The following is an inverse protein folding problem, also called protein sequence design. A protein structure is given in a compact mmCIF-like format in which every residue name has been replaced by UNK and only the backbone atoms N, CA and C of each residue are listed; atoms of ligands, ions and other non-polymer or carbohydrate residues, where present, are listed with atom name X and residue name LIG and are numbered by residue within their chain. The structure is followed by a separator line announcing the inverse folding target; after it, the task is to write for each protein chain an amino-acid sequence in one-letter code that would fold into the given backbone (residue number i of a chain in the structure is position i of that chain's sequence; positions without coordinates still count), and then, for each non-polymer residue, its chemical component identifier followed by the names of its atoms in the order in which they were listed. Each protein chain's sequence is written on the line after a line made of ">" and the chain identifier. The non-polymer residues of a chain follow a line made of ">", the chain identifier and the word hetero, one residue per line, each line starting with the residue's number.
data_IF_604826170242
#
_entry.id   IF_604826170242
#
_cell.length_a   1.000
_cell.length_b   1.000
_cell.length_c   1.000
_cell.angle_alpha   90.00
_cell.angle_beta   90.00
_cell.angle_gamma   90.00
#
_symmetry.space_group_name_H-M   'P 1'
#
loop_
_entity.id
_entity.type
_entity.pdbx_description
1 polymer ?
#
# COMPACT_ATOMS: atom_id res chain seq x y z
N UNK A 1 6.18 33.78 -25.56
CA UNK A 1 5.17 32.90 -25.30
C UNK A 1 4.88 32.40 -23.31
N UNK A 2 4.51 32.15 -22.62
CA UNK A 2 4.71 31.87 -21.09
C UNK A 2 4.33 30.08 -21.18
N UNK A 3 5.53 29.81 -20.73
CA UNK A 3 5.53 28.44 -20.49
C UNK A 3 4.20 27.66 -19.88
N UNK A 4 3.35 27.22 -19.80
CA UNK A 4 2.76 26.21 -19.34
C UNK A 4 2.99 25.38 -18.51
N UNK A 5 3.80 25.55 -17.44
CA UNK A 5 4.06 24.84 -16.19
C UNK A 5 3.00 23.46 -16.16
N UNK A 6 2.84 22.59 -16.18
CA UNK A 6 2.35 21.54 -15.88
C UNK A 6 2.77 21.19 -14.49
N UNK A 7 1.65 21.02 -13.24
CA UNK A 7 2.54 20.85 -12.21
C UNK A 7 2.37 19.34 -12.11
N UNK A 8 3.45 18.82 -11.17
CA UNK A 8 3.69 17.50 -10.87
C UNK A 8 2.09 17.39 -10.19
N UNK A 9 1.63 15.76 -10.10
CA UNK A 9 0.63 15.67 -8.89
C UNK A 9 1.22 15.55 -7.88
N UNK A 10 0.65 15.97 -7.25
CA UNK A 10 0.41 16.25 -5.67
C UNK A 10 0.19 15.03 -5.05
N UNK A 11 0.69 14.36 -4.16
CA UNK A 11 0.37 12.60 -3.75
C UNK A 11 -0.46 13.13 -2.87
N UNK A 12 -2.04 12.78 -3.21
CA UNK A 12 -2.86 12.22 -1.78
C UNK A 12 -2.08 11.36 -0.56
N UNK A 13 -1.93 11.58 0.22
CA UNK A 13 -1.10 10.78 1.56
C UNK A 13 -2.55 9.68 1.65
N UNK A 14 -2.37 8.12 1.77
CA UNK A 14 -3.14 7.61 1.70
C UNK A 14 -4.25 8.08 3.48
N UNK A 15 -5.36 8.35 3.35
CA UNK A 15 -5.92 8.83 4.70
C UNK A 15 -6.35 7.89 5.64
N UNK A 16 -5.48 7.48 6.46
CA UNK A 16 -5.12 6.56 7.55
C UNK A 16 -6.68 6.58 8.35
N UNK A 17 -7.69 7.73 8.40
CA UNK A 17 -8.95 7.78 8.48
C UNK A 17 -10.35 5.86 8.32
N UNK A 18 -10.06 6.98 6.81
CA UNK A 18 -10.45 5.70 6.16
C UNK A 18 -10.54 4.45 5.89
N UNK A 19 -8.79 4.17 6.12
CA UNK A 19 -8.18 2.49 6.80
C UNK A 19 -8.63 1.98 7.59
N UNK A 20 -8.49 2.77 8.97
CA UNK A 20 -9.14 2.52 10.14
C UNK A 20 -10.68 2.16 10.11
N UNK A 21 -11.53 3.77 9.43
CA UNK A 21 -13.16 3.07 9.21
C UNK A 21 -13.42 2.05 8.42
N UNK A 22 -12.62 1.37 7.44
CA UNK A 22 -12.83 -0.37 6.64
C UNK A 22 -12.39 -1.39 7.58
N UNK A 23 -11.38 -0.84 8.42
CA UNK A 23 -11.10 -2.31 9.21
C UNK A 23 -12.05 -2.47 10.44
N UNK A 24 -12.36 -1.46 10.96
CA UNK A 24 -14.02 -1.25 12.11
C UNK A 24 -14.91 -2.13 11.48
N UNK A 25 -15.34 -1.54 10.15
CA UNK A 25 -16.16 -1.74 9.87
C UNK A 25 -16.27 -3.80 9.32
N UNK A 26 -15.03 -4.32 8.98
CA UNK A 26 -14.93 -5.37 8.88
C UNK A 26 -15.27 -5.88 10.37
N UNK A 27 -14.41 -5.74 10.77
CA UNK A 27 -14.23 -6.22 12.76
C UNK A 27 -15.34 -6.37 12.90
N UNK A 28 -16.49 -5.38 12.71
CA UNK A 28 -17.32 -5.47 13.69
C UNK A 28 -18.63 -6.47 13.18
N UNK A 29 -18.24 -6.99 11.55
CA UNK A 29 -19.05 -8.21 11.10
C UNK A 29 -18.41 -9.36 11.43
N UNK A 30 -16.96 -9.76 12.09
CA UNK A 30 -16.11 -10.76 12.30
C UNK A 30 -16.30 -11.04 14.38
N UNK A 31 -16.23 -9.50 15.38
CA UNK A 31 -16.52 -10.11 15.96
C UNK A 31 -17.20 -9.09 16.81
N UNK A 32 -17.63 -9.63 18.17
CA UNK A 32 -18.35 -8.65 19.27
C UNK A 32 -17.58 -8.08 19.97
N UNK A 33 -16.12 -7.96 20.59
CA UNK A 33 -15.28 -7.40 21.06
C UNK A 33 -14.91 -6.40 21.06
N UNK A 34 -14.89 -5.31 21.50
CA UNK A 34 -14.46 -4.30 21.57
C UNK A 34 -12.76 -4.06 22.00
N UNK A 35 -12.56 -5.16 22.75
CA UNK A 35 -11.12 -4.92 22.94
C UNK A 35 -10.09 -5.45 22.02
N UNK A 36 -10.82 -6.58 20.70
CA UNK A 36 -10.51 -7.33 20.42
C UNK A 36 -10.32 -6.41 18.98
N UNK A 37 -11.48 -5.46 18.98
CA UNK A 37 -11.18 -4.61 17.71
C UNK A 37 -10.37 -3.71 17.76
N UNK A 38 -10.04 -2.65 18.79
CA UNK A 38 -9.25 -1.89 18.82
C UNK A 38 -7.64 -2.39 19.07
N UNK A 39 -6.90 -3.30 19.67
CA UNK A 39 -6.01 -4.10 19.63
C UNK A 39 -5.84 -4.54 18.31
N UNK A 40 -6.78 -4.85 17.49
CA UNK A 40 -6.29 -5.41 15.48
C UNK A 40 -6.16 -3.52 14.84
N UNK A 41 -6.58 -2.86 15.12
CA UNK A 41 -7.01 -2.07 14.80
C UNK A 41 -5.44 -1.11 14.41
N UNK A 42 -4.97 -0.75 16.05
CA UNK A 42 -4.29 0.14 16.34
C UNK A 42 -2.68 -1.01 15.68
N UNK A 43 -2.25 -1.85 15.72
CA UNK A 43 -1.46 -2.81 15.23
C UNK A 43 -1.46 -2.63 13.87
N UNK A 44 -2.74 -2.58 13.01
CA UNK A 44 -2.98 -2.65 11.21
C UNK A 44 -2.08 -1.41 10.91
N UNK A 45 -2.95 -0.23 11.65
CA UNK A 45 -2.69 1.25 11.54
C UNK A 45 -1.63 1.58 11.28
N UNK A 46 -0.44 1.10 12.77
CA UNK A 46 1.17 1.39 12.55
C UNK A 46 1.43 0.48 11.54
N UNK A 47 1.30 -0.97 11.25
CA UNK A 47 1.59 -1.32 10.04
C UNK A 47 1.27 -0.57 8.62
N UNK A 48 0.41 0.04 8.12
CA UNK A 48 0.17 0.17 7.09
C UNK A 48 0.15 1.71 7.29
N UNK A 49 1.01 2.41 8.43
CA UNK A 49 1.77 3.97 8.37
C UNK A 49 3.21 2.97 7.84
N UNK A 50 3.57 2.31 8.55
CA UNK A 50 5.29 2.12 8.45
C UNK A 50 5.21 1.50 6.95
N UNK A 51 4.66 0.88 6.10
CA UNK A 51 4.72 -0.13 5.12
C UNK A 51 3.93 0.47 4.19
N UNK A 52 2.52 0.79 3.90
CA UNK A 52 1.83 1.55 2.70
C UNK A 52 2.03 2.59 2.76
N UNK A 53 2.72 3.68 3.13
CA UNK A 53 3.77 4.87 3.27
C UNK A 53 5.21 4.53 2.21
N UNK A 54 5.86 3.16 1.67
CA UNK A 54 7.05 3.36 1.25
C UNK A 54 6.41 3.34 -0.84
N UNK A 55 6.79 4.63 -1.20
CA UNK A 55 7.17 4.89 -2.46
C UNK A 55 7.98 3.79 -2.98
N UNK A 56 7.12 3.13 -3.96
CA UNK A 56 8.26 2.62 -5.25
C UNK A 56 8.67 3.19 -6.11
N UNK A 57 9.59 3.68 -6.19
CA UNK A 57 10.65 4.13 -7.28
C UNK A 57 11.46 3.67 -7.56
N UNK A 58 10.42 3.13 -9.54
CA UNK A 58 11.55 2.61 -10.59
C UNK A 58 12.93 2.91 -10.85
N UNK A 59 14.04 2.56 -10.48
CA UNK A 59 15.19 3.06 -10.86
C UNK A 59 15.36 2.46 -12.26
N UNK A 60 15.14 2.99 -13.40
CA UNK A 60 15.64 2.91 -14.82
C UNK A 60 16.80 3.22 -14.99
N UNK A 61 17.74 2.21 -15.05
CA UNK A 61 19.12 2.75 -15.21
C UNK A 61 19.33 1.60 -17.11
N UNK A 62 18.70 2.90 -18.08
CA UNK A 62 18.72 2.12 -19.46
C UNK A 62 19.53 3.22 -20.12
N UNK A 63 20.93 2.10 -20.96
CA UNK A 63 21.82 2.99 -21.60
C UNK A 63 20.63 3.45 -22.79
N UNK A 64 20.81 4.85 -23.25
CA UNK A 64 20.53 5.19 -24.56
C UNK A 64 21.64 5.69 -25.59
N UNK A 65 21.48 4.80 -27.04
CA UNK A 65 22.33 5.20 -27.69
C UNK A 65 22.31 6.97 -27.92
N UNK A 66 23.78 7.16 -28.73
CA UNK A 66 23.61 8.47 -28.94
C UNK A 66 23.16 9.00 -30.15
N UNK A 67 22.58 7.95 -31.03
CA UNK A 67 21.75 8.81 -32.39
C UNK A 67 20.44 8.67 -32.04
N UNK A 68 19.72 8.44 -30.96
CA UNK A 68 18.60 8.19 -31.02
C UNK A 68 18.06 9.80 -31.95
N UNK A 69 16.99 9.29 -32.75
CA UNK A 69 16.07 10.08 -33.37
C UNK A 69 14.48 10.51 -32.30
N UNK A 70 14.19 11.78 -32.54
CA UNK A 70 13.28 12.36 -31.84
C UNK A 70 12.13 11.18 -31.27
N UNK A 71 11.67 10.74 -32.66
CA UNK A 71 10.32 9.97 -32.70
C UNK A 71 10.68 8.38 -31.49
N UNK A 72 12.47 8.32 -32.09
CA UNK A 72 12.61 7.05 -31.09
C UNK A 72 12.68 7.22 -29.78
N UNK A 73 13.01 8.70 -29.08
CA UNK A 73 12.99 8.88 -27.71
C UNK A 73 11.67 9.00 -27.30
N UNK A 74 10.49 9.74 -28.10
CA UNK A 74 9.30 9.89 -27.64
C UNK A 74 8.39 8.53 -27.75
N UNK A 75 8.64 7.26 -28.37
CA UNK A 75 8.62 6.16 -28.67
C UNK A 75 9.03 5.31 -26.90
N UNK A 76 10.12 5.43 -26.76
CA UNK A 76 11.05 4.79 -25.53
C UNK A 76 10.34 5.51 -24.33
N UNK A 77 10.08 6.81 -24.04
CA UNK A 77 9.76 7.35 -22.64
C UNK A 77 8.24 6.91 -22.65
N UNK A 78 7.20 6.88 -23.79
CA UNK A 78 5.88 6.36 -23.83
C UNK A 78 5.88 5.00 -23.25
N UNK A 79 6.75 3.31 -23.90
CA UNK A 79 6.71 2.97 -23.29
C UNK A 79 7.49 2.36 -21.59
N UNK A 80 8.12 3.37 -21.70
CA UNK A 80 8.33 3.66 -19.98
C UNK A 80 7.69 4.08 -18.90
N UNK A 81 6.63 4.87 -19.23
CA UNK A 81 5.44 5.36 -18.66
C UNK A 81 4.52 4.44 -18.68
N UNK A 82 4.28 3.81 -19.67
CA UNK A 82 3.10 2.49 -19.74
C UNK A 82 3.61 1.29 -18.34
N UNK A 83 5.10 0.84 -18.73
CA UNK A 83 5.91 -0.02 -17.87
C UNK A 83 6.10 0.40 -16.18
N UNK A 84 5.98 1.48 -15.84
CA UNK A 84 5.69 1.94 -14.80
C UNK A 84 4.56 1.89 -14.38
N UNK A 85 3.60 2.60 -15.34
CA UNK A 85 2.02 2.08 -14.72
C UNK A 85 1.57 0.60 -14.50
N UNK A 86 2.10 0.07 -15.35
CA UNK A 86 1.63 -1.88 -15.19
C UNK A 86 2.42 -2.46 -13.85
N UNK A 87 3.82 -1.79 -13.75
CA UNK A 87 4.71 -2.40 -12.40
C UNK A 87 3.81 -1.58 -11.30
N UNK A 88 3.34 -0.42 -11.25
CA UNK A 88 2.53 0.34 -10.16
C UNK A 88 1.53 -0.23 -9.68
N UNK A 89 0.78 -0.73 -10.85
CA UNK A 89 -0.26 -2.01 -10.36
C UNK A 89 -0.29 -3.04 -9.76
N UNK A 90 0.48 -3.82 -9.96
CA UNK A 90 1.42 -5.09 -9.61
C UNK A 90 1.34 -4.62 -7.99
N UNK A 91 2.49 -3.65 -8.37
CA UNK A 91 3.37 -3.31 -6.86
C UNK A 91 2.31 -3.28 -5.46
N UNK A 92 1.03 -2.30 -6.26
CA UNK A 92 0.14 -1.87 -5.46
C UNK A 92 -1.27 -3.02 -5.22
N UNK A 93 -1.73 -4.03 -5.57
CA UNK A 93 -2.00 -5.20 -5.40
C UNK A 93 -1.21 -6.13 -4.94
N UNK A 94 0.11 -6.10 -4.73
CA UNK A 94 0.97 -7.26 -3.90
C UNK A 94 0.93 -6.29 -2.15
N UNK A 95 1.09 -4.74 -2.31
CA UNK A 95 0.90 -4.41 -1.00
C UNK A 95 -0.54 -4.55 -0.42
N UNK A 96 -1.41 -4.40 -0.92
CA UNK A 96 -2.61 -4.56 -0.74
C UNK A 96 -3.14 -6.05 0.08
N UNK A 97 -2.33 -7.08 -0.64
CA UNK A 97 -2.51 -8.26 -0.28
C UNK A 97 -1.75 -8.67 1.11
N UNK A 98 -0.73 -8.09 0.98
CA UNK A 98 0.08 -8.38 2.68
C UNK A 98 -0.58 -7.96 3.70
N UNK A 99 -1.44 -6.87 3.66
CA UNK A 99 -2.36 -5.74 4.12
C UNK A 99 -2.67 -6.52 4.87
N UNK A 100 -4.15 -7.54 3.62
CA UNK A 100 -4.72 -8.66 4.45
C UNK A 100 -4.11 -9.63 4.48
N UNK A 101 -3.59 -10.33 4.50
CA UNK A 101 -3.08 -11.38 5.54
C UNK A 101 -2.15 -10.66 6.37
N UNK A 102 -1.85 -9.38 6.61
CA UNK A 102 -1.38 -9.47 7.89
C UNK A 102 -2.98 -8.91 8.89
N UNK A 103 -3.50 -8.31 8.68
CA UNK A 103 -5.32 -8.46 8.84
C UNK A 103 -5.50 -9.63 9.78
N UNK A 104 -5.62 -10.76 8.87
CA UNK A 104 -6.15 -12.00 9.54
C UNK A 104 -5.21 -12.39 10.39
N UNK A 105 -3.65 -12.32 10.26
CA UNK A 105 -2.69 -12.86 11.54
C UNK A 105 -2.92 -12.23 12.85
N UNK A 106 -3.36 -10.68 12.62
CA UNK A 106 -3.49 -10.12 13.68
C UNK A 106 -4.87 -10.56 14.55
N UNK A 107 -5.68 -11.06 14.23
CA UNK A 107 -7.25 -11.95 14.87
C UNK A 107 -6.36 -13.05 15.09
N UNK A 108 -6.06 -14.30 14.32
CA UNK A 108 -5.38 -15.19 15.26
C UNK A 108 -4.69 -15.17 16.17
N UNK A 109 -3.27 -14.01 16.34
CA UNK A 109 -2.30 -13.54 17.08
C UNK A 109 -3.47 -13.45 18.79
N UNK A 110 -4.39 -12.71 18.47
CA UNK A 110 -5.36 -11.86 19.48
C UNK A 110 -6.09 -13.42 20.22
N UNK A 111 -6.24 -14.06 19.43
CA UNK A 111 -6.95 -15.25 19.51
C UNK A 111 -6.45 -16.14 20.58
N UNK A 112 -4.93 -16.49 19.73
CA UNK A 112 -4.12 -17.40 20.57
C UNK A 112 -3.51 -16.49 21.97
N UNK A 113 -3.78 -15.25 22.22
CA UNK A 113 -3.50 -14.90 23.28
C UNK A 113 -4.08 -14.65 23.97
N UNK A 114 -5.69 -14.93 24.04
CA UNK A 114 -6.93 -15.22 25.14
C UNK A 114 -6.99 -16.47 25.30
N UNK A 115 -6.76 -17.95 24.14
CA UNK A 115 -6.72 -19.36 24.42
C UNK A 115 -5.68 -19.53 25.04
N UNK A 116 -4.09 -18.83 25.37
CA UNK A 116 -3.52 -19.41 26.25
C UNK A 116 -3.50 -18.72 27.54
N UNK A 117 -4.57 -17.97 28.16
CA UNK A 117 -4.81 -17.72 29.38
C UNK A 117 -5.74 -18.53 29.99
N UNK A 118 -6.29 -19.28 29.65
CA UNK A 118 -7.52 -20.42 29.99
C UNK A 118 -6.42 -21.35 30.87
N UNK A 119 -5.35 -21.46 30.34
CA UNK A 119 -4.36 -22.55 30.98
C UNK A 119 -3.81 -22.77 31.72
N UNK A 120 -3.42 -21.73 32.85
CA UNK A 120 -3.23 -21.62 34.02
C UNK A 120 -4.12 -21.25 35.22
N UNK A 121 -4.52 -23.33 35.48
CA UNK A 121 -5.17 -23.11 36.45
C UNK A 121 -4.12 -24.84 37.46
#
# INVERSE_FOLDING_TARGET
>A
MAATVIPFPTKKGQDLSQVESLIRKWLSKLSHSNDMTEYIVERMLIYVEQYGSRLFEPAFNLPVPPHFSQAEAEALLGSLEKGVDDIAVQVQEMVSRIIIERFFLEIELYENRQGGKNHIK
#
